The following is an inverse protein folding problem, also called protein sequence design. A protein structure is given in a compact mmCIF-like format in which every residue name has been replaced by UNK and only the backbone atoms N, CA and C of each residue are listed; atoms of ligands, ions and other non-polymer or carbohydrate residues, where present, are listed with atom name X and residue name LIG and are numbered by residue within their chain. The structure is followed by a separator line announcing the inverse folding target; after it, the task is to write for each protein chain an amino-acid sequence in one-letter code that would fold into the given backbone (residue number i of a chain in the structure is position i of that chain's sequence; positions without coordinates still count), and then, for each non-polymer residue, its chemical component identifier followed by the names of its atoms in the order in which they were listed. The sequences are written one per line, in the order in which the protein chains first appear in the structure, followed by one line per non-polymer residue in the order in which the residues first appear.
data_IF_298136910367
#
_entry.id   IF_298136910367
#
_cell.length_a   1.000
_cell.length_b   1.000
_cell.length_c   1.000
_cell.angle_alpha   90.00
_cell.angle_beta   90.00
_cell.angle_gamma   90.00
#
_symmetry.space_group_name_H-M   'P 1'
#
loop_
_entity.id
_entity.type
_entity.pdbx_description
1 polymer ?
#
# COMPACT_ATOMS: atom_id res chain seq x y z
N UNK A 1 -11.29 -14.58 8.02
CA UNK A 1 -11.47 -15.51 6.12
C UNK A 1 -10.49 -14.26 5.46
N UNK A 2 -10.01 -14.53 4.59
CA UNK A 2 -8.90 -13.37 3.95
C UNK A 2 -9.99 -12.77 3.23
N UNK A 3 -9.82 -11.56 3.00
CA UNK A 3 -11.26 -11.02 2.24
C UNK A 3 -10.27 -10.43 0.96
N UNK A 4 -8.95 -10.17 1.09
CA UNK A 4 -8.03 -10.28 -0.27
C UNK A 4 -8.30 -8.57 -0.54
N UNK A 5 -8.58 -7.35 0.12
CA UNK A 5 -8.87 -5.67 0.03
C UNK A 5 -7.78 -5.28 -0.29
N UNK A 6 -7.68 -4.75 -1.13
CA UNK A 6 -6.85 -3.29 -1.41
C UNK A 6 -6.64 -2.48 -0.29
N UNK A 7 -5.01 -2.25 -0.14
CA UNK A 7 -4.84 -0.86 0.95
C UNK A 7 -5.34 0.34 1.32
N UNK A 8 -5.74 0.67 1.76
CA UNK A 8 -7.02 1.97 1.83
C UNK A 8 -6.40 2.72 3.13
N UNK A 9 -5.56 2.09 4.65
CA UNK A 9 -4.93 2.99 5.61
C UNK A 9 -3.41 3.51 5.52
N UNK A 10 -3.42 4.74 5.17
CA UNK A 10 -2.20 5.68 5.18
C UNK A 10 -1.35 4.93 6.46
N UNK A 11 -2.19 5.56 7.27
CA UNK A 11 -1.18 5.22 9.11
C UNK A 11 -0.41 3.60 8.63
N UNK A 12 -0.88 2.64 8.56
CA UNK A 12 -0.91 1.80 8.57
C UNK A 12 0.34 0.70 7.22
N UNK A 13 -0.32 2.04 5.88
CA UNK A 13 0.97 1.29 5.07
C UNK A 13 1.91 2.43 5.54
N UNK A 14 2.00 3.11 6.56
CA UNK A 14 3.65 4.26 6.29
C UNK A 14 4.56 3.34 7.68
N UNK A 15 3.65 2.76 8.71
CA UNK A 15 4.36 1.92 9.74
C UNK A 15 4.93 0.81 9.10
N UNK A 16 4.29 -0.10 7.98
CA UNK A 16 4.78 -1.31 7.13
C UNK A 16 6.05 -0.69 6.50
N UNK A 17 6.37 0.31 5.79
CA UNK A 17 6.62 1.18 4.74
C UNK A 17 8.46 0.85 5.87
N UNK A 18 7.91 2.02 6.79
CA UNK A 18 9.25 2.61 7.76
C UNK A 18 10.15 1.00 8.50
N UNK A 19 9.60 -0.70 7.84
CA UNK A 19 10.12 -1.48 8.45
C UNK A 19 10.82 -1.61 7.38
N UNK A 20 10.13 -2.00 6.20
CA UNK A 20 10.89 -2.09 4.90
C UNK A 20 11.96 -0.87 4.56
N UNK A 21 11.76 0.27 4.79
CA UNK A 21 12.49 1.46 4.53
C UNK A 21 14.29 1.09 5.77
N UNK A 22 14.05 0.56 6.93
CA UNK A 22 15.08 0.19 8.19
C UNK A 22 15.49 -1.06 7.55
N UNK A 23 15.36 -1.99 7.09
CA UNK A 23 15.67 -2.90 6.19
C UNK A 23 16.36 -2.86 4.88
N UNK A 24 16.61 -1.75 4.59
CA UNK A 24 17.24 -0.95 3.26
C UNK A 24 16.45 -1.34 1.98
N UNK A 25 15.13 -1.45 1.95
CA UNK A 25 13.96 -1.74 0.58
C UNK A 25 14.18 -3.12 0.03
N UNK A 26 13.24 -3.06 -0.88
CA UNK A 26 13.22 -3.67 -1.83
C UNK A 26 14.80 -4.07 -2.71
N UNK A 27 15.05 -5.57 -2.84
CA UNK A 27 15.96 -5.76 -4.19
C UNK A 27 15.99 -6.17 -4.92
N UNK A 28 15.16 -7.58 -4.78
CA UNK A 28 14.45 -8.47 -5.65
C UNK A 28 12.94 -8.74 -6.12
N UNK A 29 12.14 -7.74 -5.10
CA UNK A 29 11.38 -8.09 -5.03
C UNK A 29 10.05 -6.72 -4.77
N UNK A 30 9.26 -6.06 -4.68
CA UNK A 30 8.11 -5.00 -4.33
C UNK A 30 7.21 -5.55 -3.89
N UNK A 31 5.75 -4.53 -4.10
CA UNK A 31 4.60 -4.38 -3.54
C UNK A 31 3.46 -5.05 -4.77
N UNK A 32 3.50 -6.31 -4.50
CA UNK A 32 2.80 -6.67 -5.13
C UNK A 32 0.79 -6.53 -4.67
N UNK A 33 0.33 -6.38 -5.35
CA UNK A 33 -1.37 -6.40 -5.73
C UNK A 33 -1.92 -7.67 -5.52
N UNK A 34 -1.80 -8.12 -4.44
CA UNK A 34 -2.62 -10.02 -4.08
C UNK A 34 -4.28 -9.18 -3.53
N UNK A 35 -4.55 -8.39 -3.89
CA UNK A 35 -6.06 -8.13 -3.69
C UNK A 35 -7.44 -8.35 -5.05
N UNK A 36 -8.41 -7.86 -4.52
CA UNK A 36 -9.51 -8.34 -5.64
C UNK A 36 -10.91 -7.16 -5.11
N UNK A 37 -11.30 -6.36 -6.21
CA UNK A 37 -12.62 -5.83 -6.33
C UNK A 37 -13.35 -6.42 -5.32
N UNK A 38 -14.63 -6.08 -4.60
CA UNK A 38 -15.18 -6.03 -4.08
C UNK A 38 -16.50 -7.04 -4.51
N UNK A 39 -17.44 -8.04 -4.34
CA UNK A 39 -18.08 -8.82 -5.17
C UNK A 39 -19.14 -7.59 -5.82
N UNK A 40 -19.48 -6.28 -5.08
CA UNK A 40 -20.61 -6.21 -5.97
C UNK A 40 -19.78 -4.83 -6.59
N UNK A 41 -18.58 -4.74 -6.64
CA UNK A 41 -17.79 -3.79 -7.45
C UNK A 41 -18.00 -4.29 -9.13
N UNK A 42 -18.86 -4.16 -9.52
CA UNK A 42 -19.17 -4.77 -10.71
C UNK A 42 -18.75 -3.85 -12.31
N UNK A 43 -17.84 -3.09 -12.08
CA UNK A 43 -18.06 -1.64 -13.42
C UNK A 43 -16.96 -2.19 -13.89
N UNK A 44 -16.56 -2.33 -15.08
CA UNK A 44 -14.74 -2.11 -15.34
C UNK A 44 -14.08 -1.26 -15.00
N UNK A 45 -13.95 0.12 -14.78
CA UNK A 45 -13.73 0.89 -13.93
C UNK A 45 -13.18 0.78 -12.99
N UNK A 46 -14.23 -0.01 -11.59
CA UNK A 46 -13.57 -0.93 -10.52
C UNK A 46 -12.51 -1.02 -10.15
N UNK A 47 -11.76 -1.74 -11.44
CA UNK A 47 -10.39 -1.90 -11.68
C UNK A 47 -9.30 -1.69 -11.20
N UNK A 48 -10.28 -0.42 -11.96
CA UNK A 48 -8.76 0.92 -12.29
C UNK A 48 -8.67 1.70 -10.79
N UNK A 49 -9.94 2.22 -10.63
CA UNK A 49 -10.42 2.51 -9.03
C UNK A 49 -9.80 1.77 -8.12
N UNK A 50 -9.95 0.20 -7.75
CA UNK A 50 -9.08 -0.27 -6.85
C UNK A 50 -7.36 -0.66 -6.67
N UNK A 51 -7.25 -0.77 -8.13
CA UNK A 51 -5.61 -0.06 -7.81
C UNK A 51 -5.44 1.20 -7.81
N UNK A 52 -5.40 2.59 -8.41
CA UNK A 52 -5.21 3.51 -8.25
C UNK A 52 -5.08 3.86 -6.28
N UNK A 53 -6.62 3.08 -6.06
CA UNK A 53 -6.79 3.75 -4.04
C UNK A 53 -5.37 2.89 -3.77
N UNK A 54 -5.36 1.94 -4.26
CA UNK A 54 -4.34 0.77 -3.67
C UNK A 54 -2.41 1.48 -3.74
N UNK A 55 -2.35 1.83 -4.86
CA UNK A 55 -1.02 2.68 -4.91
C UNK A 55 -0.70 4.07 -4.37
N UNK A 56 -1.97 4.88 -4.26
CA UNK A 56 -2.01 6.19 -3.80
C UNK A 56 -1.53 6.13 -2.43
N UNK A 57 -2.78 5.13 -1.88
CA UNK A 57 -2.70 4.36 -0.07
C UNK A 57 -1.26 3.92 -0.34
N UNK A 58 -0.38 3.08 -0.98
CA UNK A 58 0.91 2.64 -0.42
C UNK A 58 2.04 3.99 -0.89
N UNK A 59 1.92 4.86 -1.76
CA UNK A 59 2.93 6.26 -2.22
C UNK A 59 2.47 6.74 -0.78
N UNK A 60 1.43 7.28 -0.76
CA UNK A 60 1.49 8.18 0.75
C UNK A 60 2.38 7.63 1.77
N UNK A 61 1.94 6.28 2.32
CA UNK A 61 2.76 5.49 3.24
C UNK A 61 3.89 5.85 3.47
N UNK A 62 4.39 5.01 1.99
CA UNK A 62 6.17 5.40 1.76
C UNK A 62 6.60 6.98 2.43
N UNK A 63 5.82 8.34 1.44
CA UNK A 63 6.54 9.09 2.11
C UNK A 63 6.09 9.58 3.23
N UNK A 64 5.52 9.40 3.61
CA UNK A 64 5.42 9.78 5.38
C UNK A 64 6.15 8.89 6.12
N UNK A 65 6.56 6.92 6.06
CA UNK A 65 7.82 6.45 6.28
C UNK A 65 8.44 6.94 5.92
N UNK A 66 9.24 7.80 4.93
CA UNK A 66 10.40 7.95 4.65
C UNK A 66 10.48 9.56 5.69
N UNK A 67 9.79 9.88 5.48
CA UNK A 67 9.90 11.09 6.71
C UNK A 67 10.40 10.88 7.91
N UNK A 68 9.44 10.24 8.40
CA UNK A 68 9.70 9.34 9.98
C UNK A 68 11.05 9.35 9.79
N UNK A 69 12.01 8.04 8.55
CA UNK A 69 13.38 8.00 8.81
C UNK A 69 14.28 8.91 9.26
N UNK A 70 13.77 10.09 8.30
CA UNK A 70 14.42 11.43 8.43
C UNK A 70 15.01 12.19 9.33
N UNK A 71 13.73 12.27 10.12
CA UNK A 71 13.15 12.57 11.61
C UNK A 71 13.75 11.91 12.74
N UNK A 72 14.09 11.08 12.37
CA UNK A 72 14.69 9.64 13.02
C UNK A 72 13.63 9.33 14.59
N UNK A 73 12.33 9.44 13.72
CA UNK A 73 10.90 9.07 15.37
C UNK A 73 11.39 7.81 15.72
#
# INVERSE_FOLDING_TARGET
WDTDQFPNNVPEMALAYYQVLQAGGFKSGGTNFDAKLRRQSLDPQDLLIGHIGGMDCCARGLKAAARMVEDKA
#
